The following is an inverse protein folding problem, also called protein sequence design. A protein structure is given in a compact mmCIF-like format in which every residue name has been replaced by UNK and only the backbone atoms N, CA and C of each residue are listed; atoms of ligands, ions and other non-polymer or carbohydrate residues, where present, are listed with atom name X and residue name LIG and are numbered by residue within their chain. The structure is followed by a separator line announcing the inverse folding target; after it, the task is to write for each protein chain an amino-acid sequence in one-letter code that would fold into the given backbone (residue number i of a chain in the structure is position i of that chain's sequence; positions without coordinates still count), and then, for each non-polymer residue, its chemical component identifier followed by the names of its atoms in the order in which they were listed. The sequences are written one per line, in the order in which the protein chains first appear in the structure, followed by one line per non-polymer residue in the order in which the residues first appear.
data_IF_459925966551
#
_entry.id   IF_459925966551
#
_cell.length_a   1.000
_cell.length_b   1.000
_cell.length_c   1.000
_cell.angle_alpha   90.00
_cell.angle_beta   90.00
_cell.angle_gamma   90.00
#
_symmetry.space_group_name_H-M   'P 1'
#
loop_
_entity.id
_entity.type
_entity.pdbx_description
1 polymer ?
#
# COMPACT_ATOMS: atom_id res chain seq x y z
N UNK A 1 -13.61 8.45 8.70
CA UNK A 1 -13.77 7.72 7.48
C UNK A 1 -12.57 6.36 7.75
N UNK A 2 -13.01 5.13 6.90
CA UNK A 2 -12.24 3.92 6.71
C UNK A 2 -10.97 4.34 5.90
N UNK A 3 -9.98 3.94 6.12
CA UNK A 3 -9.30 3.34 5.29
C UNK A 3 -9.31 2.47 3.95
N UNK A 4 -8.92 2.95 2.77
CA UNK A 4 -9.43 1.98 1.54
C UNK A 4 -7.70 1.71 0.49
N UNK A 5 -8.61 0.97 0.06
CA UNK A 5 -6.96 0.18 -0.85
C UNK A 5 -7.79 -0.31 -1.99
N UNK A 6 -7.54 0.45 -3.47
CA UNK A 6 -7.92 0.41 -4.61
C UNK A 6 -6.87 -0.50 -5.39
N UNK A 7 -6.52 -1.58 -6.03
CA UNK A 7 -5.84 -2.06 -6.76
C UNK A 7 -6.15 -1.13 -8.85
N UNK A 8 -4.62 -0.11 -8.59
CA UNK A 8 -5.01 0.48 -10.14
C UNK A 8 -4.96 -0.74 -10.73
N UNK A 9 -3.86 -1.66 -10.90
CA UNK A 9 -3.66 -2.44 -12.11
C UNK A 9 -2.30 -3.25 -11.65
N UNK A 10 -2.02 -4.05 -12.61
CA UNK A 10 -0.84 -5.29 -12.47
C UNK A 10 0.02 -5.52 -13.85
N UNK A 11 1.22 -6.03 -13.96
CA UNK A 11 1.81 -6.34 -14.59
C UNK A 11 2.44 -7.65 -14.35
N UNK A 12 2.42 -8.23 -15.49
CA UNK A 12 2.69 -9.14 -15.42
C UNK A 12 2.01 -10.75 -14.72
N UNK A 13 2.76 -12.08 -14.30
CA UNK A 13 1.72 -13.03 -13.77
C UNK A 13 2.50 -14.18 -13.56
N UNK A 14 2.37 -15.25 -13.18
CA UNK A 14 3.19 -16.46 -12.93
C UNK A 14 3.97 -17.46 -13.71
N UNK A 15 3.33 -16.86 -14.88
CA UNK A 15 4.23 -17.38 -16.31
C UNK A 15 5.21 -16.38 -16.50
N UNK A 16 4.79 -15.39 -16.12
CA UNK A 16 6.07 -14.06 -16.52
C UNK A 16 7.41 -14.18 -15.72
N UNK A 17 7.43 -14.74 -14.40
CA UNK A 17 8.14 -14.87 -13.07
C UNK A 17 8.49 -16.52 -13.68
N UNK A 18 7.75 -17.45 -13.95
CA UNK A 18 8.90 -18.57 -14.51
C UNK A 18 9.10 -18.51 -15.98
N UNK A 19 8.62 -17.72 -16.93
CA UNK A 19 9.92 -17.33 -18.10
C UNK A 19 10.80 -16.53 -17.62
N UNK A 20 11.25 -15.55 -16.90
CA UNK A 20 12.17 -15.33 -16.44
C UNK A 20 12.46 -16.15 -15.68
N UNK A 21 12.54 -17.10 -14.86
CA UNK A 21 13.72 -17.91 -14.47
C UNK A 21 14.09 -18.52 -15.23
N UNK A 22 13.79 -19.61 -16.16
CA UNK A 22 13.85 -19.94 -17.65
C UNK A 22 14.88 -19.08 -18.55
N UNK A 23 15.06 -17.98 -18.46
CA UNK A 23 15.86 -17.22 -18.80
C UNK A 23 17.16 -17.62 -19.56
N UNK A 24 17.43 -18.39 -18.32
CA UNK A 24 19.34 -19.01 -18.19
C UNK A 24 19.32 -20.36 -19.45
N UNK A 25 18.04 -21.13 -19.63
CA UNK A 25 17.87 -22.41 -20.41
C UNK A 25 16.92 -22.03 -21.45
N UNK A 26 15.27 -22.25 -21.75
CA UNK A 26 14.60 -21.64 -22.73
C UNK A 26 13.48 -21.05 -22.23
N UNK A 27 12.99 -19.99 -22.90
CA UNK A 27 11.99 -19.35 -22.63
C UNK A 27 10.93 -19.67 -23.69
N UNK A 28 10.71 -20.51 -24.39
CA UNK A 28 9.41 -21.35 -25.16
C UNK A 28 8.86 -21.88 -23.90
N UNK A 29 7.38 -21.09 -24.03
CA UNK A 29 6.57 -21.97 -23.11
C UNK A 29 5.53 -23.26 -23.87
N UNK A 30 5.86 -23.88 -23.58
CA UNK A 30 4.64 -25.23 -24.51
C UNK A 30 3.76 -25.49 -23.11
N UNK A 31 2.52 -26.49 -23.17
CA UNK A 31 1.77 -27.02 -22.11
C UNK A 31 2.64 -27.65 -21.22
N UNK A 32 4.08 -28.49 -21.17
CA UNK A 32 4.30 -29.15 -20.56
C UNK A 32 5.26 -28.13 -19.17
N UNK A 33 5.81 -26.88 -19.68
CA UNK A 33 6.32 -26.01 -19.03
C UNK A 33 5.24 -25.39 -18.20
N UNK A 34 4.36 -25.00 -19.02
CA UNK A 34 2.81 -24.55 -18.27
C UNK A 34 2.00 -25.24 -17.11
N UNK A 35 2.28 -26.59 -16.95
CA UNK A 35 1.89 -27.70 -16.14
C UNK A 35 3.11 -27.57 -15.16
N UNK A 36 4.58 -27.03 -14.92
CA UNK A 36 5.29 -26.85 -13.97
C UNK A 36 5.45 -25.54 -13.58
N UNK A 37 4.59 -24.68 -13.77
CA UNK A 37 4.85 -23.68 -13.12
C UNK A 37 4.76 -23.43 -11.18
N UNK A 38 3.45 -23.69 -11.31
CA UNK A 38 3.29 -24.23 -10.12
C UNK A 38 4.68 -25.00 -8.69
N UNK A 39 5.01 -26.07 -9.63
CA UNK A 39 6.49 -26.63 -9.00
C UNK A 39 7.86 -25.91 -8.38
N UNK A 40 7.78 -25.00 -9.67
CA UNK A 40 8.61 -24.26 -10.35
C UNK A 40 8.82 -22.78 -9.67
N UNK A 41 7.69 -22.08 -9.12
CA UNK A 41 7.49 -21.09 -8.52
C UNK A 41 7.78 -21.49 -6.48
N UNK A 42 7.14 -22.64 -6.63
CA UNK A 42 7.39 -23.02 -5.21
C UNK A 42 9.17 -22.95 -4.68
N UNK A 43 9.44 -24.08 -5.70
CA UNK A 43 10.76 -24.50 -5.74
C UNK A 43 11.83 -23.26 -5.56
N UNK A 44 11.39 -22.35 -6.27
CA UNK A 44 12.05 -20.82 -6.27
C UNK A 44 11.82 -20.24 -4.94
N UNK A 45 10.82 -19.93 -4.53
CA UNK A 45 10.79 -19.50 -3.29
C UNK A 45 10.95 -19.67 -1.73
N UNK A 46 11.13 -21.13 -1.78
CA UNK A 46 11.26 -22.25 -0.84
C UNK A 46 12.48 -22.97 -0.76
N UNK A 47 13.56 -22.17 -1.98
CA UNK A 47 14.67 -22.60 -2.10
C UNK A 47 15.85 -22.38 -0.62
N UNK A 48 16.71 -23.01 -0.51
CA UNK A 48 17.60 -22.98 0.76
C UNK A 48 19.49 -23.41 0.12
N UNK A 49 20.10 -22.15 0.80
CA UNK A 49 19.41 -21.56 1.91
C UNK A 49 18.98 -20.17 1.71
N UNK A 50 18.93 -19.60 0.67
CA UNK A 50 18.23 -18.35 0.39
C UNK A 50 17.15 -18.25 -0.75
N UNK A 51 15.93 -18.09 -1.14
CA UNK A 51 14.99 -17.98 -1.98
C UNK A 51 15.33 -17.03 -3.15
N UNK A 52 15.38 -17.87 -4.52
CA UNK A 52 15.45 -17.23 -5.59
C UNK A 52 14.47 -16.35 -6.25
N UNK A 53 14.46 -15.10 -5.27
CA UNK A 53 13.22 -14.24 -5.38
C UNK A 53 13.65 -13.12 -6.44
N UNK A 54 14.53 -13.12 -7.62
CA UNK A 54 14.67 -12.00 -8.37
C UNK A 54 13.92 -12.92 -9.82
N UNK A 55 13.34 -13.76 -10.31
CA UNK A 55 12.12 -14.08 -11.10
C UNK A 55 10.74 -13.28 -10.51
N UNK A 56 10.43 -13.09 -9.05
CA UNK A 56 9.37 -12.29 -9.14
C UNK A 56 9.45 -10.83 -8.64
N UNK A 57 10.86 -10.57 -9.02
CA UNK A 57 11.03 -8.73 -9.56
C UNK A 57 10.42 -8.58 -11.13
N UNK A 58 10.06 -9.43 -11.74
CA UNK A 58 9.40 -9.16 -12.56
C UNK A 58 7.80 -9.18 -12.75
N UNK A 59 7.33 -8.97 -12.24
CA UNK A 59 5.89 -9.05 -12.62
C UNK A 59 5.41 -7.67 -11.12
N UNK A 60 4.54 -7.25 -11.06
CA UNK A 60 4.29 -5.80 -10.13
C UNK A 60 2.90 -6.21 -10.01
N UNK A 61 2.48 -4.71 -8.97
CA UNK A 61 0.94 -4.53 -8.64
C UNK A 61 0.58 -3.30 -7.90
N UNK A 62 -0.26 -2.06 -8.12
CA UNK A 62 -0.40 -1.33 -8.03
C UNK A 62 -1.70 -0.50 -7.64
N UNK A 63 -1.57 -0.14 -6.52
CA UNK A 63 -2.62 0.60 -5.57
C UNK A 63 -2.83 1.61 -5.90
N UNK A 64 -3.63 2.00 -5.15
CA UNK A 64 -4.21 4.07 -4.79
C UNK A 64 -4.55 3.32 -3.05
N UNK A 65 -3.93 4.37 -2.20
CA UNK A 65 -4.55 4.26 -0.63
C UNK A 65 -5.00 5.18 -0.29
N UNK A 66 -5.84 5.55 0.24
CA UNK A 66 -6.04 6.49 1.35
C UNK A 66 -6.18 5.65 2.60
N UNK A 67 -5.10 6.94 3.08
CA UNK A 67 -5.48 6.17 4.92
C UNK A 67 -4.69 7.38 5.24
N UNK A 68 -4.86 6.83 6.62
CA UNK A 68 -4.44 7.96 8.31
C UNK A 68 -2.81 7.90 7.61
N UNK A 69 -2.42 9.29 8.42
CA UNK A 69 -0.77 9.56 8.16
C UNK A 69 0.33 8.82 8.61
N UNK A 70 -0.61 8.01 10.05
CA UNK A 70 0.58 7.28 10.47
C UNK A 70 0.74 5.42 10.07
N UNK A 71 -0.37 5.37 9.07
CA UNK A 71 0.01 3.82 8.18
C UNK A 71 0.30 4.76 7.18
N UNK A 72 0.27 6.15 6.74
CA UNK A 72 1.06 6.53 5.65
C UNK A 72 3.00 6.40 5.68
N UNK A 73 3.17 6.52 6.96
CA UNK A 73 4.44 6.37 7.13
C UNK A 73 5.09 5.49 7.67
N UNK A 74 3.99 4.63 7.88
CA UNK A 74 4.42 2.71 7.62
C UNK A 74 4.65 2.35 6.08
N UNK A 75 4.16 2.75 5.14
CA UNK A 75 3.99 2.51 4.11
C UNK A 75 5.45 3.19 3.54
N UNK A 76 5.71 4.58 3.63
CA UNK A 76 6.98 4.72 3.51
C UNK A 76 8.43 4.15 3.36
N UNK A 77 8.31 3.42 4.76
CA UNK A 77 9.86 2.35 4.82
C UNK A 77 9.99 1.33 4.41
N UNK A 78 8.86 1.00 2.95
CA UNK A 78 9.04 0.49 2.14
C UNK A 78 9.84 0.74 1.00
N UNK A 79 11.27 0.96 1.39
CA UNK A 79 11.81 1.44 -0.01
C UNK A 79 12.05 1.25 -1.09
N UNK A 80 11.62 -0.16 -1.34
CA UNK A 80 11.88 -0.99 -2.53
C UNK A 80 10.41 -1.16 -3.29
N UNK A 81 9.72 0.28 -3.56
CA UNK A 81 8.52 0.47 -3.58
C UNK A 81 8.57 1.68 -4.72
N UNK A 82 7.79 1.95 -5.35
CA UNK A 82 7.37 3.70 -6.43
C UNK A 82 6.14 3.64 -5.42
N UNK A 83 6.58 5.28 -4.70
CA UNK A 83 5.18 5.93 -4.37
C UNK A 83 5.24 7.12 -4.66
N UNK A 84 4.38 7.72 -4.63
CA UNK A 84 3.51 8.97 -4.72
C UNK A 84 2.68 9.27 -3.88
N UNK A 85 2.28 10.74 -3.43
CA UNK A 85 1.36 11.09 -1.98
C UNK A 85 0.78 12.14 -2.19
N UNK A 86 -0.58 12.22 -1.77
CA UNK A 86 -0.62 13.96 -2.37
C UNK A 86 -0.13 14.79 -1.30
N UNK A 87 0.55 16.18 -1.74
CA UNK A 87 0.99 16.89 -1.58
C UNK A 87 0.24 18.05 -0.73
N UNK A 88 0.24 18.32 0.39
CA UNK A 88 -0.45 19.60 1.02
C UNK A 88 0.50 20.66 0.72
N UNK A 89 1.29 20.61 0.12
CA UNK A 89 2.36 22.34 -0.27
C UNK A 89 1.63 22.17 -2.02
N UNK A 90 1.13 21.47 -2.70
CA UNK A 90 0.77 21.94 -3.48
C UNK A 90 -1.04 21.75 -3.51
N UNK A 91 -1.76 20.79 -3.48
CA UNK A 91 -3.12 20.72 -3.14
C UNK A 91 -3.19 21.34 -1.62
N UNK A 92 -4.89 22.11 -1.83
CA UNK A 92 -4.94 22.54 -0.39
C UNK A 92 -6.15 20.78 -0.17
N UNK A 93 -6.48 20.77 1.39
CA UNK A 93 -6.95 19.56 1.66
C UNK A 93 -8.74 19.83 2.11
N UNK A 94 -9.17 20.53 1.36
CA UNK A 94 -10.09 21.01 0.98
C UNK A 94 -11.27 19.68 2.12
N UNK A 95 -11.33 18.43 1.74
CA UNK A 95 -12.17 17.10 1.95
C UNK A 95 -12.20 17.15 3.63
N UNK A 96 -11.03 17.51 4.08
CA UNK A 96 -11.28 17.12 5.30
C UNK A 96 -10.95 16.07 6.34
N UNK A 97 -10.72 14.78 5.28
CA UNK A 97 -10.67 13.17 5.37
C UNK A 97 -9.79 13.05 7.02
N UNK A 98 -10.47 12.59 7.88
CA UNK A 98 -9.67 11.79 9.16
C UNK A 98 -10.49 10.25 9.41
N UNK A 99 -9.57 9.39 9.26
CA UNK A 99 -9.58 7.95 10.37
C UNK A 99 -9.97 8.28 11.63
N UNK A 100 -11.21 7.12 12.42
CA UNK A 100 -11.00 7.34 13.64
C UNK A 100 -10.85 5.47 14.13
N UNK A 101 -9.94 5.74 14.82
CA UNK A 101 -9.94 3.44 15.35
C UNK A 101 -11.17 3.36 15.17
N UNK A 102 -11.02 1.98 14.41
CA UNK A 102 -12.41 1.03 14.82
C UNK A 102 -12.99 0.79 16.44
N UNK A 103 -11.64 0.49 16.90
CA UNK A 103 -11.77 0.34 18.47
C UNK A 103 -11.45 1.27 19.33
N UNK A 104 -12.18 2.51 19.10
CA UNK A 104 -12.43 3.57 19.83
C UNK A 104 -14.34 4.21 19.53
N UNK A 105 -14.90 3.45 18.38
CA UNK A 105 -16.07 3.17 18.26
C UNK A 105 -17.03 2.94 19.66
N UNK A 106 -18.12 3.78 19.63
CA UNK A 106 -19.10 3.90 21.33
C UNK A 106 -18.21 4.71 22.23
N UNK A 107 -16.90 4.47 22.29
CA UNK A 107 -15.79 5.32 23.81
C UNK A 107 -15.82 7.06 23.64
N UNK A 108 -16.03 7.78 24.85
CA UNK A 108 -16.08 8.28 25.00
C UNK A 108 -14.60 9.23 24.27
N UNK A 109 -13.55 8.29 23.46
CA UNK A 109 -12.79 8.93 23.15
C UNK A 109 -12.86 8.96 21.77
N UNK A 110 -13.81 8.59 20.92
CA UNK A 110 -14.22 8.88 19.66
C UNK A 110 -14.83 10.08 19.68
N UNK A 111 -15.70 10.51 19.93
CA UNK A 111 -16.08 11.51 20.41
C UNK A 111 -15.04 12.44 20.54
N UNK A 112 -14.22 12.64 21.12
CA UNK A 112 -12.89 13.50 21.54
C UNK A 112 -12.16 14.02 20.19
N UNK A 113 -11.88 12.93 19.87
CA UNK A 113 -10.99 12.63 18.80
C UNK A 113 -11.96 13.05 17.75
N UNK A 114 -13.50 13.02 17.37
CA UNK A 114 -14.18 13.79 16.07
C UNK A 114 -14.08 15.04 16.41
N UNK A 115 -13.99 15.65 17.76
CA UNK A 115 -14.29 17.19 18.16
C UNK A 115 -12.85 18.01 17.75
N UNK A 116 -11.84 16.96 18.03
CA UNK A 116 -10.22 17.80 18.00
C UNK A 116 -9.85 17.39 16.44
N UNK A 117 -10.31 16.94 15.33
CA UNK A 117 -10.39 16.89 14.06
C UNK A 117 -10.51 17.75 13.62
N UNK A 118 -12.12 17.62 13.83
CA UNK A 118 -12.73 18.78 13.16
C UNK A 118 -12.30 20.67 13.49
N UNK A 119 -11.71 20.83 14.72
CA UNK A 119 -10.92 22.25 15.01
C UNK A 119 -9.81 22.08 14.13
N UNK A 120 -9.22 20.99 14.50
CA UNK A 120 -8.00 21.58 13.61
C UNK A 120 -7.86 21.45 12.33
N UNK A 121 -9.12 20.62 11.60
CA UNK A 121 -9.17 21.56 10.01
C UNK A 121 -9.73 22.84 9.91
N UNK A 122 -10.76 23.26 11.05
CA UNK A 122 -10.75 24.67 11.18
C UNK A 122 -10.25 26.02 11.45
N UNK A 123 -8.91 25.49 12.20
CA UNK A 123 -7.50 25.80 12.19
C UNK A 123 -6.58 26.13 10.86
N UNK A 124 -6.77 24.51 10.00
CA UNK A 124 -6.15 24.63 8.92
C UNK A 124 -6.55 25.53 8.45
N UNK A 125 -7.41 25.68 8.02
CA UNK A 125 -8.07 26.52 6.76
C UNK A 125 -8.36 28.23 7.31
N UNK A 126 -8.38 28.06 8.72
CA UNK A 126 -8.36 29.71 8.92
C UNK A 126 -6.86 30.29 8.98
N UNK A 127 -6.27 29.62 9.07
CA UNK A 127 -4.36 29.59 9.03
C UNK A 127 -3.80 30.05 7.19
N UNK A 128 -4.85 28.79 6.33
CA UNK A 128 -4.31 29.31 5.11
C UNK A 128 -4.50 30.20 4.70
N UNK A 129 -6.14 31.19 5.13
CA UNK A 129 -7.02 32.36 4.57
C UNK A 129 -5.87 33.59 5.29
N UNK A 130 -5.67 33.57 6.18
CA UNK A 130 -4.76 34.70 7.21
C UNK A 130 -3.93 34.73 6.73
N UNK A 131 -2.87 33.89 6.48
CA UNK A 131 -1.47 33.53 6.00
C UNK A 131 -1.30 34.02 4.42
N UNK A 132 -2.26 33.81 3.71
CA UNK A 132 -2.24 34.14 1.89
C UNK A 132 -1.69 34.81 1.87
N UNK A 133 -2.58 36.31 2.48
CA UNK A 133 -1.87 37.77 2.12
C UNK A 133 -0.54 38.39 2.48
N UNK A 134 0.18 37.54 3.54
CA UNK A 134 1.36 37.72 4.17
C UNK A 134 2.05 37.07 3.81
N UNK A 135 1.95 36.12 3.25
CA UNK A 135 3.15 34.80 2.60
C UNK A 135 3.11 34.41 1.47
N UNK A 136 1.73 34.64 0.90
CA UNK A 136 1.71 33.97 -0.36
C UNK A 136 1.32 32.89 -0.41
N UNK A 137 0.38 32.34 -1.19
CA UNK A 137 -0.65 30.88 -1.28
C UNK A 137 -0.23 29.64 -1.18
N UNK A 138 1.17 29.56 -1.81
CA UNK A 138 2.48 28.64 -1.74
C UNK A 138 2.59 28.43 0.07
N UNK A 139 3.23 29.57 0.27
CA UNK A 139 3.72 29.04 1.73
C UNK A 139 3.06 28.90 3.01
N UNK A 140 1.68 29.70 2.29
CA UNK A 140 0.60 29.79 3.43
C UNK A 140 -0.23 28.28 3.68
N UNK A 141 0.02 27.23 2.18
CA UNK A 141 -0.49 26.34 2.42
C UNK A 141 0.82 25.43 3.23
N UNK A 142 2.50 25.53 2.84
CA UNK A 142 3.39 24.74 3.72
C UNK A 142 3.25 24.89 5.25
N UNK A 143 2.68 26.33 5.44
CA UNK A 143 2.51 26.17 7.10
C UNK A 143 1.37 25.72 7.96
N UNK A 144 0.33 26.25 7.21
CA UNK A 144 -1.04 25.72 7.37
C UNK A 144 -0.99 23.96 7.79
N UNK A 145 -0.25 23.45 7.16
CA UNK A 145 -0.83 21.92 7.23
C UNK A 145 -0.21 21.64 8.47
N UNK A 146 0.88 22.10 9.00
CA UNK A 146 1.21 21.73 10.55
C UNK A 146 -0.33 21.52 11.86
N UNK A 147 -1.15 21.64 11.18
CA UNK A 147 -2.65 21.45 11.77
C UNK A 147 -2.76 20.23 12.05
N UNK A 148 -2.37 19.56 10.59
CA UNK A 148 -3.29 18.46 10.14
C UNK A 148 -2.34 17.05 11.66
N UNK A 149 -3.84 15.81 11.85
CA UNK A 149 -2.96 15.08 12.89
C UNK A 149 -2.73 14.08 12.05
N UNK A 150 -2.20 13.04 12.94
CA UNK A 150 -1.89 11.92 12.66
C UNK A 150 -2.73 10.79 11.76
N UNK A 151 -4.09 11.37 11.92
CA UNK A 151 -5.71 10.60 11.78
C UNK A 151 -5.98 10.98 10.59
N UNK A 152 -5.22 12.50 10.06
CA UNK A 152 -5.72 12.97 8.56
C UNK A 152 -5.48 11.90 7.62
N UNK A 153 -6.20 11.69 6.73
CA UNK A 153 -6.14 10.92 5.77
C UNK A 153 -5.68 11.74 4.51
N UNK A 154 -5.05 10.91 3.60
CA UNK A 154 -3.90 11.67 2.32
C UNK A 154 -4.12 9.96 1.59
N UNK A 155 -4.04 10.99 -0.14
CA UNK A 155 -3.70 9.53 -0.50
C UNK A 155 -2.36 9.48 -1.25
N UNK A 156 -2.44 7.97 -1.30
CA UNK A 156 -0.91 7.66 -2.13
C UNK A 156 -1.08 6.59 -3.16
N UNK A 157 -0.19 6.74 -3.87
CA UNK A 157 0.10 5.31 -5.36
C UNK A 157 0.97 5.12 -4.91
N UNK A 158 0.99 3.58 -4.89
CA UNK A 158 1.88 2.44 -4.84
C UNK A 158 2.42 1.28 -5.67
N UNK A 159 3.27 1.21 -6.07
CA UNK A 159 3.49 0.34 -6.91
C UNK A 159 4.66 -0.37 -6.27
N UNK A 160 4.80 -2.27 -5.90
CA UNK A 160 5.23 -3.27 -5.40
C UNK A 160 5.33 -4.04 -6.42
N UNK A 161 7.12 -4.20 -6.95
CA UNK A 161 7.10 -5.85 -7.42
C UNK A 161 6.92 -7.22 -6.38
N UNK A 162 6.72 -8.09 -7.32
CA UNK A 162 5.92 -9.60 -6.61
C UNK A 162 7.30 -9.70 -5.30
N UNK A 163 8.09 -9.73 -4.95
CA UNK A 163 9.50 -9.74 -4.23
C UNK A 163 8.96 -9.17 -2.81
N UNK A 164 9.11 -7.46 -3.62
CA UNK A 164 8.86 -6.30 -2.48
C UNK A 164 7.85 -6.45 -1.70
N UNK A 165 6.05 -6.67 -2.36
CA UNK A 165 5.31 -7.10 -1.75
C UNK A 165 5.18 -8.23 -1.24
N UNK A 166 5.72 -9.35 -1.37
CA UNK A 166 5.88 -10.14 -0.03
C UNK A 166 6.53 -9.49 1.14
N UNK A 167 7.57 -8.66 0.91
CA UNK A 167 8.45 -8.34 1.97
C UNK A 167 7.58 -7.16 2.97
N UNK A 168 7.06 -7.06 2.05
CA UNK A 168 5.78 -6.03 2.52
C UNK A 168 4.65 -6.44 3.94
N UNK A 169 3.52 -7.45 2.88
CA UNK A 169 2.69 -8.37 3.30
C UNK A 169 3.64 -8.88 4.50
N UNK A 170 4.42 -9.50 4.69
CA UNK A 170 5.20 -10.51 5.81
C UNK A 170 5.16 -9.53 7.08
N UNK A 171 5.46 -8.11 6.72
CA UNK A 171 5.75 -7.56 7.75
C UNK A 171 4.68 -6.83 8.32
N UNK A 172 3.92 -6.50 7.69
CA UNK A 172 2.77 -5.65 7.91
C UNK A 172 1.34 -6.12 8.05
N UNK A 173 1.62 -7.31 8.10
CA UNK A 173 0.51 -8.62 8.04
C UNK A 173 0.92 -9.66 9.93
N UNK A 174 1.95 -9.43 10.27
CA UNK A 174 2.20 -9.77 11.52
C UNK A 174 1.75 -9.30 12.44
N UNK A 175 1.30 -9.97 13.75
CA UNK A 175 0.81 -9.43 14.73
C UNK A 175 1.65 -8.46 15.72
N UNK A 176 2.49 -8.11 15.35
CA UNK A 176 3.16 -6.99 16.12
C UNK A 176 3.35 -5.77 15.12
N UNK A 177 2.89 -5.69 13.85
CA UNK A 177 2.39 -4.21 13.48
C UNK A 177 1.09 -3.68 13.87
N UNK A 178 1.23 -2.30 14.31
CA UNK A 178 -0.23 -1.53 13.95
C UNK A 178 -1.13 -2.59 13.44
N UNK A 179 -2.04 -2.05 13.83
CA UNK A 179 -3.54 -2.78 13.57
C UNK A 179 -4.39 -1.92 12.28
N UNK A 180 -4.11 -0.39 11.88
CA UNK A 180 -4.51 0.26 10.56
C UNK A 180 -3.86 -0.25 9.59
N UNK A 181 -2.40 -0.46 9.60
CA UNK A 181 -1.66 -0.97 8.54
C UNK A 181 -1.52 -2.43 8.33
N UNK A 182 -1.90 -3.20 9.28
CA UNK A 182 -2.31 -4.83 9.22
C UNK A 182 -3.21 -4.71 8.35
N UNK A 183 -4.55 -4.04 8.47
CA UNK A 183 -5.91 -4.03 7.50
C UNK A 183 -5.34 -3.60 6.12
N UNK A 184 -4.83 -2.80 6.22
CA UNK A 184 -4.45 -2.05 4.67
C UNK A 184 -3.85 -3.39 4.06
N UNK A 185 -2.82 -4.20 4.36
CA UNK A 185 -1.75 -4.91 3.83
C UNK A 185 -3.07 -6.12 3.58
N UNK A 186 -3.80 -6.46 4.08
CA UNK A 186 -5.35 -7.70 3.95
C UNK A 186 -6.06 -7.06 2.73
N UNK A 187 -6.27 -5.86 3.09
CA UNK A 187 -7.09 -5.33 1.68
C UNK A 187 -6.27 -5.44 0.61
N UNK A 188 -4.82 -5.35 0.24
CA UNK A 188 -4.12 -5.48 -0.68
C UNK A 188 -3.76 -6.88 -1.15
N UNK A 189 -3.87 -7.84 -0.32
CA UNK A 189 -3.68 -9.01 -0.39
C UNK A 189 -4.59 -9.88 -0.99
N UNK A 190 -5.98 -9.14 -0.61
CA UNK A 190 -7.48 -9.40 -1.10
C UNK A 190 -7.49 -9.19 -2.34
N UNK A 191 -7.04 -7.64 -3.05
CA UNK A 191 -7.33 -7.21 -4.39
C UNK A 191 -6.15 -7.70 -4.99
N UNK A 192 -5.34 -8.32 -4.62
CA UNK A 192 -4.52 -9.33 -5.60
C UNK A 192 -5.04 -10.96 -5.46
N UNK A 193 -6.12 -11.28 -4.65
CA UNK A 193 -6.48 -12.94 -4.85
C UNK A 193 -7.74 -12.53 -5.99
N UNK A 194 -8.31 -11.04 -6.18
CA UNK A 194 -9.81 -10.87 -6.82
C UNK A 194 -9.60 -10.55 -8.25
N UNK A 195 -8.16 -10.63 -8.75
CA UNK A 195 -7.36 -10.69 -10.06
C UNK A 195 -8.28 -11.38 -10.70
N UNK A 196 -9.33 -10.88 -11.60
CA UNK A 196 -9.47 -11.80 -12.33
C UNK A 196 -8.37 -12.82 -13.48
N UNK A 197 -8.85 -13.90 -13.37
CA UNK A 197 -8.00 -15.04 -14.22
C UNK A 197 -7.01 -15.58 -12.99
N UNK A 198 -6.95 -15.32 -11.75
CA UNK A 198 -6.12 -15.38 -10.93
C UNK A 198 -4.55 -15.10 -11.65
N UNK A 199 -4.09 -14.13 -12.04
CA UNK A 199 -2.75 -14.22 -12.90
C UNK A 199 -1.53 -14.74 -11.59
N UNK A 200 -1.68 -14.66 -10.36
CA UNK A 200 -0.62 -14.61 -9.28
C UNK A 200 -0.88 -15.71 -8.07
N UNK A 201 -2.00 -17.00 -8.75
CA UNK A 201 -2.34 -17.92 -7.83
C UNK A 201 -1.01 -18.45 -7.30
N UNK A 202 -0.26 -19.10 -8.22
CA UNK A 202 0.92 -19.91 -8.17
C UNK A 202 1.86 -19.28 -7.11
N UNK A 203 2.08 -17.81 -7.47
CA UNK A 203 2.99 -17.12 -6.48
C UNK A 203 2.73 -16.77 -5.21
N UNK A 204 1.43 -16.62 -4.53
CA UNK A 204 0.08 -16.54 -4.05
C UNK A 204 0.58 -18.44 -2.93
N UNK A 205 0.78 -19.25 -3.55
CA UNK A 205 0.29 -20.51 -2.86
C UNK A 205 2.19 -20.58 -2.56
N UNK A 206 2.92 -20.15 -3.50
CA UNK A 206 4.41 -20.70 -2.75
C UNK A 206 4.41 -20.17 -1.52
N UNK A 207 4.26 -18.32 -1.73
CA UNK A 207 4.46 -17.92 -0.26
C UNK A 207 3.09 -18.32 1.07
N UNK A 208 2.78 -19.26 0.66
CA UNK A 208 1.68 -19.71 2.17
C UNK A 208 0.04 -18.93 2.32
N UNK A 209 0.02 -18.08 1.13
CA UNK A 209 -1.29 -17.36 0.87
C UNK A 209 -2.38 -17.20 -0.08
N UNK A 210 -2.16 -18.69 -0.35
CA UNK A 210 -3.01 -18.84 -1.95
C UNK A 210 -4.11 -18.95 -1.55
N UNK A 211 -4.57 -18.95 -0.34
CA UNK A 211 -6.63 -19.24 0.78
C UNK A 211 -7.10 -17.94 1.28
#
# INVERSE_FOLDING_TARGET
MKNTVELIGHYGSDEVIALSAWTSTSRELDEAKRARIPALLNQLWNAKPVPHGTPFEKASVHFLVTCDIASHIHLLKHRISSLNAESARYKELKEDKYYIPEDWVGTRYERALVDFSNRANDLYHQTLEELTPILGRKRAKESARYFKMYNSQVTCDVQFNMRSFHNFLTQRMDGHAQIEIQRIAYKMLQAVRDIEGAPFQHTLDAWGWGE
#
